data_IF_744428892126
#
_entry.id   IF_744428892126
#
_cell.length_a   1.000
_cell.length_b   1.000
_cell.length_c   1.000
_cell.angle_alpha   90.00
_cell.angle_beta   90.00
_cell.angle_gamma   90.00
#
_symmetry.space_group_name_H-M   'P 1'
#
loop_
_entity.id
_entity.type
_entity.pdbx_description
1 polymer ?
#
# COMPACT_ATOMS: atom_id res chain seq x y z
N UNK A 1 12.28 40.37 -39.45
CA UNK A 1 11.61 39.64 -40.57
C UNK A 1 12.04 38.03 -40.73
N UNK A 2 13.30 38.21 -40.49
CA UNK A 2 14.04 36.54 -40.35
C UNK A 2 13.27 35.67 -39.12
N UNK A 3 13.27 35.95 -37.97
CA UNK A 3 12.89 35.26 -36.91
C UNK A 3 11.42 34.78 -37.35
N UNK A 4 10.17 35.10 -37.52
CA UNK A 4 9.12 34.83 -38.39
C UNK A 4 9.27 33.32 -39.35
N UNK A 5 10.07 34.03 -40.52
CA UNK A 5 10.49 33.53 -41.42
C UNK A 5 10.84 31.86 -40.65
N UNK A 6 11.96 31.75 -40.13
CA UNK A 6 12.62 30.37 -39.06
C UNK A 6 11.58 30.03 -38.28
N UNK A 7 10.62 30.87 -37.97
CA UNK A 7 9.54 30.02 -37.06
C UNK A 7 8.48 29.17 -37.64
N UNK A 8 8.01 29.76 -38.75
CA UNK A 8 7.07 29.16 -39.92
C UNK A 8 7.76 27.79 -40.63
N UNK A 9 9.19 28.24 -41.15
CA UNK A 9 9.64 27.04 -41.80
C UNK A 9 10.14 25.46 -40.73
N UNK A 10 10.23 26.18 -39.43
CA UNK A 10 10.54 25.09 -38.51
C UNK A 10 9.17 24.16 -38.18
N UNK A 11 7.75 24.85 -38.01
CA UNK A 11 6.88 24.52 -37.25
C UNK A 11 6.14 23.79 -39.03
N UNK A 12 6.61 23.94 -40.48
CA UNK A 12 6.35 23.64 -41.43
C UNK A 12 6.87 22.30 -41.73
N UNK A 13 8.06 22.20 -41.42
CA UNK A 13 8.94 20.98 -41.14
C UNK A 13 8.56 20.53 -40.03
N UNK A 14 7.76 20.46 -38.93
CA UNK A 14 7.14 19.52 -38.22
C UNK A 14 5.87 18.75 -38.56
N UNK A 15 5.46 19.58 -39.16
CA UNK A 15 3.87 19.47 -39.92
C UNK A 15 4.24 18.32 -41.04
N UNK A 16 5.14 18.43 -41.61
CA UNK A 16 5.75 17.38 -42.87
C UNK A 16 6.52 16.24 -42.03
N UNK A 17 7.20 16.15 -40.49
CA UNK A 17 7.48 15.30 -40.12
C UNK A 17 5.83 14.68 -39.80
N UNK A 18 5.06 14.88 -39.18
CA UNK A 18 4.33 14.25 -38.15
C UNK A 18 3.66 13.39 -39.26
N UNK A 19 3.83 13.32 -40.76
CA UNK A 19 2.56 12.66 -42.02
C UNK A 19 3.56 11.55 -42.37
N UNK A 20 4.74 11.13 -41.99
CA UNK A 20 5.54 10.13 -41.85
C UNK A 20 5.08 8.93 -40.66
N UNK A 21 4.16 8.37 -41.16
CA UNK A 21 3.97 6.85 -40.67
C UNK A 21 5.25 6.11 -41.00
N UNK A 22 5.71 5.97 -40.07
CA UNK A 22 7.44 4.81 -40.03
C UNK A 22 6.80 3.15 -39.73
N UNK A 23 5.98 2.75 -40.98
CA UNK A 23 5.98 1.52 -41.13
C UNK A 23 7.62 0.70 -40.80
N UNK A 24 7.98 0.12 -39.93
CA UNK A 24 8.93 -0.68 -40.38
C UNK A 24 8.92 -1.43 -41.24
N UNK A 25 8.98 -1.74 -41.96
CA UNK A 25 9.21 -2.91 -43.19
C UNK A 25 10.84 -3.23 -43.12
N UNK A 26 10.59 -4.76 -42.73
CA UNK A 26 11.22 -5.67 -42.16
C UNK A 26 11.88 -6.55 -43.93
N UNK A 27 12.97 -6.08 -44.03
CA UNK A 27 13.37 -7.06 -45.64
C UNK A 27 14.17 -8.19 -44.95
N UNK A 28 13.73 -9.60 -45.47
CA UNK A 28 14.62 -10.44 -45.33
C UNK A 28 15.81 -10.58 -45.85
N UNK A 29 16.62 -11.84 -45.82
CA UNK A 29 17.89 -11.44 -46.16
C UNK A 29 18.03 -12.20 -47.57
N UNK A 30 16.94 -11.99 -48.51
CA UNK A 30 16.84 -11.93 -50.00
C UNK A 30 16.28 -10.67 -50.86
N UNK A 31 15.82 -9.90 -49.93
CA UNK A 31 15.80 -8.57 -50.17
C UNK A 31 14.32 -7.78 -50.43
N UNK A 32 13.80 -9.12 -50.37
CA UNK A 32 12.38 -8.82 -50.64
C UNK A 32 11.31 -8.46 -48.83
N UNK A 33 10.33 -7.43 -49.22
CA UNK A 33 9.30 -6.98 -48.19
C UNK A 33 8.59 -7.86 -47.42
N UNK A 34 9.28 -8.22 -46.26
CA UNK A 34 7.96 -9.37 -45.36
C UNK A 34 7.21 -8.21 -44.85
N UNK A 35 5.72 -8.93 -44.95
CA UNK A 35 4.89 -7.92 -44.39
C UNK A 35 4.67 -8.65 -43.14
N UNK A 36 5.51 -8.49 -41.83
CA UNK A 36 5.50 -8.69 -40.65
C UNK A 36 3.91 -9.09 -39.77
N UNK A 37 2.74 -8.25 -40.63
CA UNK A 37 1.69 -8.03 -39.86
C UNK A 37 0.96 -9.58 -39.76
N UNK A 38 0.40 -10.57 -40.46
CA UNK A 38 -0.29 -11.32 -40.18
C UNK A 38 0.57 -12.51 -40.54
N UNK A 39 0.89 -13.32 -39.59
CA UNK A 39 1.58 -14.56 -39.88
C UNK A 39 -0.31 -15.68 -39.47
N UNK A 40 -0.92 -15.66 -40.69
CA UNK A 40 -2.04 -16.20 -40.97
C UNK A 40 -2.03 -18.01 -40.31
N UNK A 41 -0.94 -18.62 -40.32
CA UNK A 41 -1.45 -19.82 -39.38
C UNK A 41 -0.70 -19.29 -38.03
N UNK A 42 -1.07 -18.78 -37.33
CA UNK A 42 -1.05 -18.56 -35.75
C UNK A 42 -2.45 -19.06 -35.37
N UNK A 43 -2.68 -19.82 -34.61
CA UNK A 43 -3.83 -20.10 -34.03
C UNK A 43 -4.19 -19.55 -32.83
N UNK A 44 -4.80 -18.43 -32.67
CA UNK A 44 -4.97 -17.35 -31.87
C UNK A 44 -6.00 -18.06 -30.27
N UNK A 45 -5.93 -18.65 -30.84
CA UNK A 45 -7.87 -19.93 -30.30
C UNK A 45 -7.11 -20.87 -29.43
N UNK A 46 -5.54 -21.14 -29.40
CA UNK A 46 -4.70 -21.97 -28.70
C UNK A 46 -4.56 -21.28 -27.22
N UNK A 47 -5.03 -22.37 -26.00
CA UNK A 47 -4.91 -21.94 -24.82
C UNK A 47 -3.89 -21.24 -24.25
N UNK A 48 -2.82 -21.72 -24.88
CA UNK A 48 -1.36 -20.98 -24.71
C UNK A 48 -0.69 -19.59 -25.64
N UNK A 49 -1.16 -19.58 -26.62
CA UNK A 49 -1.92 -18.09 -27.00
C UNK A 49 -1.23 -17.24 -26.83
N UNK A 50 -1.97 -17.13 -25.40
CA UNK A 50 -2.10 -15.69 -23.89
C UNK A 50 -1.52 -16.57 -23.27
N UNK A 51 -0.85 -16.88 -22.04
CA UNK A 51 -0.37 -16.81 -21.12
C UNK A 51 -0.43 -15.91 -19.69
N UNK A 52 -1.59 -15.61 -18.85
CA UNK A 52 -1.73 -14.79 -17.94
C UNK A 52 -1.42 -15.57 -16.13
N UNK A 53 -0.27 -15.07 -15.54
CA UNK A 53 0.10 -15.15 -14.67
C UNK A 53 -0.25 -14.11 -13.02
N UNK A 54 -0.53 -14.49 -12.35
CA UNK A 54 -0.43 -13.67 -11.28
C UNK A 54 1.42 -13.39 -10.64
N UNK A 55 1.45 -12.42 -10.71
CA UNK A 55 2.92 -12.48 -9.76
C UNK A 55 2.94 -11.99 -8.45
N UNK A 56 3.55 -12.18 -7.25
CA UNK A 56 3.67 -11.95 -6.14
C UNK A 56 4.97 -11.73 -5.54
N UNK A 57 5.48 -10.69 -4.85
CA UNK A 57 6.36 -10.24 -4.42
C UNK A 57 6.87 -10.44 -3.16
N UNK A 58 7.51 -10.69 -2.44
CA UNK A 58 8.00 -11.07 -0.60
C UNK A 58 7.28 -9.33 -0.11
N UNK A 59 7.15 -9.66 0.89
CA UNK A 59 7.22 -8.27 1.74
C UNK A 59 8.57 -7.89 1.75
N UNK A 60 8.33 -6.54 1.87
CA UNK A 60 10.35 -5.64 2.12
C UNK A 60 9.78 -5.06 3.72
N UNK A 61 10.84 -3.97 4.13
CA UNK A 61 11.06 -3.74 5.06
C UNK A 61 11.15 -2.44 5.17
N UNK A 62 10.46 -1.53 4.03
CA UNK A 62 9.63 -0.13 4.07
C UNK A 62 8.41 0.18 3.99
N UNK A 63 7.67 0.86 4.39
CA UNK A 63 6.54 1.34 4.41
C UNK A 63 5.62 1.03 2.95
N UNK A 64 6.02 1.27 1.95
CA UNK A 64 5.30 0.78 0.75
C UNK A 64 5.77 -0.79 0.00
N UNK A 65 6.81 -1.30 0.55
CA UNK A 65 6.87 -2.46 0.42
C UNK A 65 6.03 -3.72 1.23
N UNK A 66 6.12 -3.22 2.44
CA UNK A 66 6.20 -4.10 3.78
C UNK A 66 5.34 -5.27 3.55
N UNK A 67 3.69 -4.39 2.80
CA UNK A 67 2.59 -5.74 2.19
C UNK A 67 3.21 -6.95 1.48
N UNK A 68 4.07 -6.75 0.77
CA UNK A 68 4.54 -7.01 -0.77
C UNK A 68 4.40 -6.19 -1.72
N UNK A 69 4.28 -6.97 -2.57
CA UNK A 69 3.58 -6.58 -4.08
C UNK A 69 2.74 -7.73 -4.95
N UNK A 70 1.91 -7.11 -5.80
CA UNK A 70 1.27 -7.91 -6.92
C UNK A 70 1.10 -7.28 -8.39
N UNK A 71 1.44 -8.02 -9.30
CA UNK A 71 1.28 -7.64 -10.57
C UNK A 71 0.26 -8.62 -11.53
N UNK A 72 0.14 -8.08 -13.03
CA UNK A 72 -0.84 -9.18 -13.66
C UNK A 72 0.70 -9.46 -14.81
N UNK A 73 1.39 -10.90 -15.56
CA UNK A 73 2.29 -10.80 -16.54
C UNK A 73 1.50 -11.72 -17.06
N UNK A 74 1.20 -11.25 -18.52
CA UNK A 74 0.90 -11.45 -19.97
C UNK A 74 2.04 -11.58 -20.82
N UNK A 75 1.89 -13.31 -21.20
CA UNK A 75 2.65 -13.30 -22.27
C UNK A 75 2.13 -13.96 -23.89
N UNK A 76 2.60 -13.76 -24.72
CA UNK A 76 2.41 -14.34 -25.91
C UNK A 76 3.92 -14.55 -26.87
N UNK A 77 4.28 -16.05 -26.28
CA UNK A 77 4.87 -16.65 -26.95
C UNK A 77 5.61 -16.35 -28.15
N UNK A 78 4.39 -16.89 -29.19
CA UNK A 78 4.97 -16.36 -30.70
C UNK A 78 4.95 -14.97 -30.90
N UNK A 79 4.33 -14.21 -30.31
CA UNK A 79 5.35 -12.43 -30.89
C UNK A 79 6.16 -11.99 -29.83
N UNK A 80 6.91 -13.01 -29.06
CA UNK A 80 8.05 -12.65 -28.29
C UNK A 80 7.67 -11.09 -27.05
N UNK A 81 6.35 -11.59 -26.68
CA UNK A 81 5.63 -10.32 -25.58
C UNK A 81 5.55 -10.72 -24.53
N UNK A 82 6.10 -10.04 -23.43
CA UNK A 82 6.46 -10.71 -22.01
C UNK A 82 6.33 -9.24 -20.69
N UNK A 83 5.10 -8.88 -20.31
CA UNK A 83 5.25 -8.28 -19.54
C UNK A 83 4.34 -8.04 -18.65
N UNK A 84 4.69 -7.02 -17.57
CA UNK A 84 4.25 -7.18 -16.21
C UNK A 84 3.66 -5.97 -16.39
N UNK A 85 2.12 -5.90 -15.58
CA UNK A 85 1.00 -4.94 -15.87
C UNK A 85 0.91 -4.77 -14.34
N UNK A 86 1.45 -3.78 -14.21
CA UNK A 86 1.94 -3.33 -12.23
C UNK A 86 0.70 -2.33 -11.83
N UNK A 87 0.30 -2.29 -10.86
CA UNK A 87 -0.50 -0.90 -10.72
C UNK A 87 0.60 0.21 -9.35
N UNK A 88 1.35 0.98 -10.04
CA UNK A 88 2.17 1.58 -9.11
C UNK A 88 2.25 2.82 -9.00
N UNK A 89 2.62 3.64 -8.03
CA UNK A 89 3.12 4.51 -7.93
C UNK A 89 4.38 5.26 -8.33
N UNK A 90 4.64 6.23 -9.06
CA UNK A 90 5.66 7.03 -9.18
C UNK A 90 6.84 7.68 -8.37
N UNK A 91 7.53 6.98 -7.98
CA UNK A 91 8.53 7.66 -7.09
C UNK A 91 8.31 7.93 -5.72
N UNK A 92 7.36 6.92 -5.13
CA UNK A 92 7.72 6.99 -3.68
C UNK A 92 8.32 7.13 -2.80
N UNK A 93 9.45 6.90 -2.93
CA UNK A 93 10.87 6.56 -1.92
C UNK A 93 11.53 8.31 -1.65
N UNK A 94 10.99 9.36 -2.61
CA UNK A 94 11.56 11.05 -2.83
C UNK A 94 10.01 11.41 -1.93
N UNK A 95 9.25 11.24 -2.05
CA UNK A 95 7.47 12.02 -2.49
C UNK A 95 6.93 11.83 -0.50
N UNK A 96 7.96 11.55 -0.03
CA UNK A 96 6.84 11.19 1.39
C UNK A 96 5.95 12.80 1.95
N UNK A 97 6.29 13.46 1.76
CA UNK A 97 5.71 14.76 2.10
C UNK A 97 4.38 14.69 0.82
N UNK A 98 4.33 14.88 -0.69
CA UNK A 98 3.27 14.06 -1.19
C UNK A 98 2.37 12.72 -0.20
N UNK A 99 2.95 12.01 -0.48
CA UNK A 99 2.17 11.19 0.06
C UNK A 99 1.34 10.54 2.05
N UNK A 100 1.94 12.26 2.43
CA UNK A 100 1.00 12.67 3.73
C UNK A 100 0.42 13.61 3.25
N UNK A 101 0.30 14.38 2.10
CA UNK A 101 -0.58 15.05 1.61
C UNK A 101 -1.91 14.49 0.85
N UNK A 102 -2.03 13.18 0.82
CA UNK A 102 -2.73 12.25 0.18
C UNK A 102 -2.62 12.79 -1.77
N UNK A 103 -1.79 13.68 -2.04
CA UNK A 103 -1.09 14.03 -3.38
C UNK A 103 -0.58 12.68 -4.46
N UNK A 104 -0.08 11.91 -3.64
CA UNK A 104 0.57 10.57 -4.35
C UNK A 104 -0.35 10.06 -5.21
N UNK A 105 0.17 10.07 -6.38
CA UNK A 105 -0.72 9.10 -7.79
C UNK A 105 -0.39 7.97 -7.96
N UNK A 106 -1.45 6.90 -8.59
CA UNK A 106 -1.15 5.73 -8.59
C UNK A 106 -1.42 5.58 -10.58
N UNK A 107 -0.63 4.41 -10.83
CA UNK A 107 -1.24 4.10 -12.19
C UNK A 107 -0.72 3.03 -12.80
N UNK A 108 -1.40 2.41 -13.57
CA UNK A 108 -0.82 1.26 -14.44
C UNK A 108 0.23 1.54 -15.16
N UNK A 109 0.81 0.81 -15.15
CA UNK A 109 2.48 1.07 -16.38
C UNK A 109 2.55 -0.62 -16.58
N UNK A 110 2.49 -1.55 -17.68
CA UNK A 110 3.47 -1.88 -18.85
C UNK A 110 4.87 -2.30 -18.81
N UNK A 111 5.51 -3.15 -18.26
CA UNK A 111 7.00 -3.27 -17.86
C UNK A 111 7.79 -4.60 -18.06
N UNK A 112 8.44 -4.73 -19.19
CA UNK A 112 9.21 -5.59 -19.37
C UNK A 112 9.64 -6.55 -18.24
N UNK A 113 9.18 -8.27 -17.90
CA UNK A 113 9.65 -9.12 -17.02
C UNK A 113 10.79 -8.68 -16.17
N UNK A 114 11.66 -8.93 -17.14
CA UNK A 114 12.93 -9.11 -16.92
C UNK A 114 13.50 -7.73 -16.10
N UNK A 115 12.91 -6.62 -16.55
CA UNK A 115 13.18 -4.92 -15.52
C UNK A 115 12.14 -5.05 -14.59
N UNK A 116 10.97 -5.82 -14.15
CA UNK A 116 10.69 -5.90 -13.10
C UNK A 116 11.27 -7.05 -12.26
N UNK A 117 11.71 -8.14 -13.06
CA UNK A 117 12.39 -8.88 -11.49
C UNK A 117 13.65 -8.85 -11.73
N UNK A 118 14.28 -7.73 -12.40
CA UNK A 118 15.89 -6.82 -11.95
C UNK A 118 15.51 -5.81 -10.84
N UNK A 119 14.79 -5.33 -10.78
CA UNK A 119 14.20 -4.10 -9.24
C UNK A 119 13.85 -5.15 -8.23
N UNK A 120 13.41 -6.67 -7.87
CA UNK A 120 13.23 -7.60 -6.95
C UNK A 120 14.68 -7.69 -6.46
N UNK A 121 15.34 -8.53 -7.70
CA UNK A 121 17.07 -8.72 -6.90
C UNK A 121 17.40 -8.24 -6.52
N UNK A 122 17.64 -6.21 -6.91
CA UNK A 122 18.62 -5.58 -5.95
C UNK A 122 17.78 -5.38 -4.78
N UNK A 123 16.41 -5.39 -4.69
CA UNK A 123 15.90 -5.04 -3.11
C UNK A 123 16.27 -6.68 -2.42
N UNK A 124 16.60 -7.80 -2.90
CA UNK A 124 16.87 -9.21 -2.77
C UNK A 124 15.41 -9.50 -1.69
N UNK A 125 14.36 -9.38 -2.73
CA UNK A 125 12.89 -10.10 -2.41
C UNK A 125 12.63 -10.82 -3.74
N UNK A 126 11.75 -11.89 -2.90
CA UNK A 126 11.40 -12.94 -3.86
C UNK A 126 10.44 -12.35 -5.14
N UNK A 127 10.17 -13.51 -5.93
CA UNK A 127 8.81 -13.07 -7.10
C UNK A 127 8.53 -14.46 -7.32
N UNK A 128 7.28 -14.39 -7.20
CA UNK A 128 6.79 -16.00 -7.00
C UNK A 128 5.64 -15.82 -8.51
N UNK A 129 5.91 -16.28 -9.71
CA UNK A 129 4.45 -16.27 -10.31
C UNK A 129 3.82 -18.19 -10.10
N UNK A 130 2.25 -17.52 -10.16
CA UNK A 130 1.30 -18.76 -10.25
C UNK A 130 0.32 -18.41 -11.72
N UNK A 131 0.17 -18.74 -12.75
CA UNK A 131 -0.50 -19.60 -14.07
C UNK A 131 -2.02 -18.96 -13.43
N UNK A 132 -2.51 -18.36 -14.05
CA UNK A 132 -3.90 -18.28 -14.39
C UNK A 132 -4.75 -19.40 -14.95
N UNK A 133 -5.50 -20.20 -14.75
CA UNK A 133 -6.24 -21.34 -15.42
C UNK A 133 -7.89 -20.69 -15.96
N UNK A 134 -7.64 -19.54 -16.73
CA UNK A 134 -8.25 -18.56 -17.41
C UNK A 134 -8.34 -19.46 -18.64
N UNK A 135 -9.88 -19.34 -19.38
CA UNK A 135 -10.56 -19.37 -20.73
C UNK A 135 -9.54 -18.00 -21.61
N UNK A 136 -9.11 -18.77 -23.11
CA UNK A 136 -8.58 -17.82 -24.02
C UNK A 136 -8.91 -16.80 -24.11
N UNK A 137 -10.46 -16.72 -24.04
CA UNK A 137 -11.14 -15.57 -24.51
C UNK A 137 -10.54 -14.37 -23.54
N UNK A 138 -10.78 -14.60 -22.38
CA UNK A 138 -10.92 -14.41 -21.02
C UNK A 138 -9.28 -13.68 -21.03
N UNK A 139 -8.56 -14.70 -21.37
CA UNK A 139 -7.14 -14.13 -20.83
C UNK A 139 -6.87 -13.04 -22.02
N UNK A 140 -7.57 -13.06 -23.19
CA UNK A 140 -7.27 -11.97 -24.29
C UNK A 140 -7.71 -10.87 -24.12
N UNK A 141 -9.18 -11.14 -23.69
CA UNK A 141 -10.19 -9.78 -22.67
C UNK A 141 -8.76 -8.81 -21.74
N UNK A 142 -8.48 -9.74 -20.47
CA UNK A 142 -7.69 -9.11 -19.70
C UNK A 142 -6.27 -8.36 -20.52
N UNK A 143 -5.84 -9.14 -21.32
CA UNK A 143 -5.10 -8.11 -22.19
C UNK A 143 -5.32 -6.76 -22.99
N UNK A 144 -6.54 -7.04 -23.07
CA UNK A 144 -7.43 -5.79 -23.84
C UNK A 144 -7.74 -4.80 -22.86
N UNK A 145 -8.02 -4.67 -21.61
CA UNK A 145 -8.58 -4.12 -21.06
C UNK A 145 -7.06 -3.40 -20.38
N UNK A 146 -6.24 -4.46 -19.60
CA UNK A 146 -4.92 -3.66 -19.24
C UNK A 146 -4.34 -2.71 -19.83
N UNK A 147 -4.21 -3.10 -21.78
CA UNK A 147 -3.21 -2.30 -22.57
C UNK A 147 -4.03 -0.63 -22.97
N UNK A 148 -5.74 -0.96 -22.66
CA UNK A 148 -6.23 -0.08 -22.95
C UNK A 148 -6.03 1.68 -21.47
N UNK A 149 -5.95 0.54 -20.09
CA UNK A 149 -5.74 1.10 -18.89
C UNK A 149 -4.73 1.99 -19.13
N UNK A 150 -3.31 1.35 -19.53
CA UNK A 150 -2.32 1.40 -19.88
C UNK A 150 -2.12 3.14 -20.88
N UNK A 151 -2.87 2.91 -21.79
CA UNK A 151 -3.19 3.75 -23.35
C UNK A 151 -3.54 5.07 -22.70
N UNK A 152 -4.58 4.85 -21.91
CA UNK A 152 -5.46 6.09 -21.21
C UNK A 152 -4.39 6.95 -20.29
N UNK A 153 -3.53 6.20 -19.47
CA UNK A 153 -2.80 6.52 -18.54
C UNK A 153 -3.46 7.42 -17.59
N UNK A 154 -4.76 6.37 -17.15
CA UNK A 154 -5.55 7.47 -15.58
C UNK A 154 -5.15 6.93 -14.77
N UNK A 155 -4.33 8.10 -13.91
CA UNK A 155 -3.57 8.30 -12.62
C UNK A 155 -4.87 8.48 -11.40
N UNK A 156 -4.87 7.94 -10.64
CA UNK A 156 -5.67 8.33 -9.05
C UNK A 156 -5.20 8.69 -7.76
N UNK A 157 -5.30 9.11 -6.87
CA UNK A 157 -5.17 9.57 -5.86
C UNK A 157 -4.23 8.09 -4.81
N UNK A 158 -3.72 7.69 -4.49
CA UNK A 158 -3.33 6.50 -3.90
C UNK A 158 -4.07 6.35 -2.85
N UNK A 159 -4.16 4.90 -2.90
CA UNK A 159 -5.57 4.14 -1.91
C UNK A 159 -5.28 3.35 -1.57
N UNK A 160 -4.39 2.72 -0.78
CA UNK A 160 -3.95 1.64 -0.33
C UNK A 160 -5.18 0.34 0.37
N UNK A 161 -6.34 1.20 0.83
CA UNK A 161 -7.40 0.67 1.21
C UNK A 161 -8.27 -0.07 -0.19
N UNK A 162 -8.30 0.53 -0.86
CA UNK A 162 -9.50 1.05 -1.58
C UNK A 162 -9.12 0.26 -3.20
N UNK A 163 -7.39 0.59 -3.48
CA UNK A 163 -7.65 0.83 -4.98
C UNK A 163 -5.65 0.25 -4.22
N UNK A 164 -5.37 -0.80 -4.05
CA UNK A 164 -4.20 -1.36 -3.69
C UNK A 164 -3.83 -2.07 -5.11
N UNK A 165 -2.32 -2.67 -4.90
CA UNK A 165 -1.84 -3.60 -6.71
C UNK A 165 -3.30 -4.77 -6.56
N UNK A 166 -3.27 -5.69 -4.86
CA UNK A 166 -4.09 -6.82 -5.05
C UNK A 166 -5.55 -6.62 -5.20
N UNK A 167 -6.40 -5.62 -4.55
CA UNK A 167 -7.64 -5.34 -5.36
C UNK A 167 -7.32 -5.12 -6.72
N UNK A 168 -6.79 -4.10 -7.32
CA UNK A 168 -6.75 -3.76 -8.34
C UNK A 168 -6.92 -4.80 -9.74
N UNK A 169 -6.14 -6.08 -9.38
CA UNK A 169 -5.46 -6.94 -9.95
C UNK A 169 -6.95 -7.89 -9.66
N UNK A 170 -7.71 -7.75 -8.91
CA UNK A 170 -9.14 -8.55 -8.71
C UNK A 170 -10.02 -7.70 -9.64
N UNK A 171 -10.42 -6.40 -9.76
CA UNK A 171 -11.09 -5.64 -10.47
C UNK A 171 -10.96 -6.17 -11.51
N UNK A 172 -10.19 -6.38 -12.35
CA UNK A 172 -9.02 -6.30 -14.04
C UNK A 172 -9.52 -7.85 -13.86
N UNK A 173 -9.33 -8.47 -13.45
CA UNK A 173 -9.85 -10.36 -13.69
C UNK A 173 -10.94 -10.22 -13.56
N UNK A 174 -11.94 -9.61 -12.80
CA UNK A 174 -13.51 -9.92 -13.35
C UNK A 174 -14.03 -9.16 -14.44
N UNK A 175 -13.46 -8.06 -14.22
CA UNK A 175 -13.92 -7.30 -15.75
C UNK A 175 -13.64 -7.62 -17.07
N UNK A 176 -12.19 -8.19 -16.99
CA UNK A 176 -12.25 -9.65 -18.31
C UNK A 176 -13.22 -10.75 -18.10
N UNK A 177 -13.50 -10.73 -16.98
CA UNK A 177 -14.66 -12.54 -16.80
C UNK A 177 -15.91 -11.93 -16.99
N UNK A 178 -16.08 -11.10 -17.41
CA UNK A 178 -17.63 -10.35 -17.70
C UNK A 178 -18.84 -10.85 -16.84
N UNK A 179 -19.66 -12.17 -17.21
CA UNK A 179 -20.64 -12.56 -16.81
C UNK A 179 -20.24 -14.10 -16.10
N UNK A 180 -18.83 -14.25 -16.31
CA UNK A 180 -18.15 -15.02 -15.38
C UNK A 180 -17.91 -15.06 -13.97
N UNK A 181 -17.62 -15.70 -12.74
CA UNK A 181 -18.28 -15.46 -11.57
C UNK A 181 -16.63 -15.78 -10.99
N UNK A 182 -15.91 -15.25 -9.88
CA UNK A 182 -14.44 -16.10 -9.58
C UNK A 182 -15.56 -16.98 -8.25
N UNK A 183 -15.78 -18.02 -7.93
CA UNK A 183 -15.82 -18.90 -6.82
C UNK A 183 -15.40 -18.88 -5.69
N UNK A 184 -15.17 -18.10 -4.99
CA UNK A 184 -14.59 -18.40 -3.66
C UNK A 184 -14.69 -19.51 -2.91
N UNK A 185 -13.93 -19.80 -1.86
CA UNK A 185 -13.81 -20.95 -0.79
C UNK A 185 -15.25 -19.86 0.39
N UNK A 186 -15.75 -20.72 0.76
CA UNK A 186 -16.80 -20.49 1.84
C UNK A 186 -16.14 -19.53 3.31
N UNK A 187 -15.07 -19.92 3.62
CA UNK A 187 -14.27 -19.31 4.58
C UNK A 187 -13.54 -17.99 4.33
N UNK A 188 -13.60 -17.58 3.29
CA UNK A 188 -13.60 -15.83 2.88
C UNK A 188 -14.43 -15.04 3.67
N UNK A 189 -15.98 -15.92 3.59
CA UNK A 189 -17.16 -15.10 4.17
C UNK A 189 -17.48 -15.56 5.54
N UNK A 190 -16.78 -15.77 6.11
CA UNK A 190 -16.97 -16.66 7.64
C UNK A 190 -16.19 -15.86 8.20
N UNK A 191 -15.37 -15.21 7.65
CA UNK A 191 -14.57 -14.26 9.15
C UNK A 191 -14.23 -12.77 7.98
N UNK A 192 -15.09 -11.86 9.11
CA UNK A 192 -14.59 -10.60 8.64
C UNK A 192 -13.65 -9.37 8.77
N UNK A 193 -12.06 -9.74 9.22
CA UNK A 193 -11.18 -8.80 9.33
C UNK A 193 -11.78 -7.36 8.95
N UNK A 194 -11.22 -6.59 10.08
CA UNK A 194 -10.49 -5.33 9.54
C UNK A 194 -9.28 -4.90 8.57
N UNK A 195 -9.55 -4.03 7.83
CA UNK A 195 -8.14 -3.43 7.36
C UNK A 195 -7.04 -3.14 8.43
N UNK A 196 -7.25 -2.69 9.29
CA UNK A 196 -6.35 -2.92 10.29
C UNK A 196 -5.98 -4.39 11.19
N UNK A 197 -6.51 -5.19 11.24
CA UNK A 197 -6.18 -6.63 11.52
C UNK A 197 -5.43 -7.58 10.28
N UNK A 198 -5.40 -7.16 9.23
CA UNK A 198 -4.58 -7.47 8.29
C UNK A 198 -3.40 -6.59 7.62
N UNK A 199 -3.21 -5.38 8.11
CA UNK A 199 -2.15 -4.65 8.22
C UNK A 199 -1.24 -5.56 9.29
N UNK A 200 -1.86 -5.84 10.61
CA UNK A 200 -1.24 -6.67 11.65
C UNK A 200 -1.03 -7.60 11.92
N UNK A 201 -1.38 -8.35 11.38
CA UNK A 201 -1.38 -9.88 10.80
C UNK A 201 0.14 -9.90 9.79
N UNK A 202 -0.12 -8.72 8.68
CA UNK A 202 0.98 -9.35 7.89
C UNK A 202 2.08 -8.39 7.70
N UNK A 203 2.34 -7.88 9.03
CA UNK A 203 3.97 -6.88 9.37
C UNK A 203 4.58 -7.15 10.90
N UNK A 204 3.97 -8.77 10.86
CA UNK A 204 4.91 -9.24 12.21
C UNK A 204 5.84 -9.17 12.29
N UNK A 205 7.10 -8.88 10.85
CA UNK A 205 8.34 -8.83 10.47
C UNK A 205 8.87 -7.29 10.62
N UNK A 206 7.73 -6.53 10.96
CA UNK A 206 7.81 -5.22 10.60
C UNK A 206 7.49 -3.91 11.60
N UNK A 207 7.66 -4.05 12.93
CA UNK A 207 7.24 -3.90 14.17
C UNK A 207 6.69 -1.96 14.11
N UNK A 208 8.06 -1.12 13.53
CA UNK A 208 8.21 0.21 13.04
C UNK A 208 6.82 0.33 12.46
N UNK A 209 7.01 -0.12 11.22
CA UNK A 209 5.88 -0.11 10.14
C UNK A 209 4.76 0.21 10.76
N UNK A 210 4.37 -1.29 11.80
CA UNK A 210 3.23 -1.81 12.15
C UNK A 210 2.49 -0.73 12.74
N UNK A 211 3.48 -0.01 13.76
CA UNK A 211 3.18 0.95 14.79
C UNK A 211 2.56 2.33 14.03
N UNK A 212 3.44 2.56 13.25
CA UNK A 212 3.15 3.89 12.38
C UNK A 212 2.30 3.94 11.49
N UNK A 213 1.59 2.75 10.93
CA UNK A 213 0.37 2.05 10.06
C UNK A 213 -0.53 2.62 10.83
N UNK A 214 -0.80 1.40 12.01
CA UNK A 214 -1.81 1.91 12.98
C UNK A 214 -1.75 3.06 13.80
N UNK A 215 -0.86 4.00 14.01
CA UNK A 215 -0.66 5.26 14.67
C UNK A 215 -1.76 6.49 13.48
N UNK A 216 -1.65 5.75 11.68
CA UNK A 216 -2.07 6.67 11.20
C UNK A 216 -3.34 6.39 10.74
N UNK A 217 -3.76 4.74 10.61
CA UNK A 217 -5.11 4.49 10.21
C UNK A 217 -6.38 5.15 11.44
N UNK A 218 -7.21 6.00 10.86
CA UNK A 218 -8.80 6.23 11.50
C UNK A 218 -9.15 5.07 11.32
N UNK A 219 -10.41 5.55 11.67
CA UNK A 219 -11.85 4.62 12.14
C UNK A 219 -12.48 3.92 11.12
N UNK A 220 -12.06 4.35 9.68
CA UNK A 220 -12.92 3.84 8.33
C UNK A 220 -12.21 2.60 8.16
N UNK A 221 -10.48 2.38 8.92
CA UNK A 221 -9.65 1.07 8.52
C UNK A 221 -10.30 0.22 9.19
N UNK A 222 -11.30 0.10 10.23
CA UNK A 222 -11.97 -0.74 11.67
C UNK A 222 -13.05 -0.72 11.02
N UNK A 223 -13.68 -0.95 9.50
CA UNK A 223 -14.57 -1.76 9.35
C UNK A 223 -14.28 -2.90 8.76
N UNK A 224 -15.79 -3.69 8.95
CA UNK A 224 -15.22 -5.32 8.22
C UNK A 224 -15.43 -5.45 7.14
N UNK A 225 -14.10 -6.09 6.43
CA UNK A 225 -14.09 -6.06 5.33
C UNK A 225 -14.92 -7.34 4.42
N UNK A 226 -15.68 -7.59 3.72
CA UNK A 226 -16.30 -8.94 3.13
C UNK A 226 -16.05 -8.25 1.91
N UNK A 227 -16.35 -10.34 1.89
CA UNK A 227 -15.73 -11.11 0.31
C UNK A 227 -14.13 -10.56 -0.30
N UNK A 228 -14.21 -10.41 -1.19
CA UNK A 228 -12.96 -9.74 -1.94
C UNK A 228 -12.02 -8.62 -1.54
N UNK A 229 -13.20 -7.58 -0.81
CA UNK A 229 -12.13 -6.43 -0.22
C UNK A 229 -11.67 -6.74 1.22
N UNK A 230 -11.59 -8.34 1.36
CA UNK A 230 -10.71 -8.55 2.47
C UNK A 230 -9.08 -8.79 1.46
N UNK A 231 -8.61 -9.03 0.32
CA UNK A 231 -7.92 -9.06 -0.97
C UNK A 231 -6.95 -8.22 -1.17
N UNK A 232 -6.84 -7.31 0.04
CA UNK A 232 -6.22 -5.97 0.18
C UNK A 232 -4.87 -6.23 -0.11
N UNK A 233 -4.09 -7.37 0.66
CA UNK A 233 -2.55 -7.99 0.58
C UNK A 233 -2.52 -9.28 -0.69
N UNK A 234 -0.93 -8.81 -0.66
CA UNK A 234 -1.08 -10.13 -2.21
C UNK A 234 -0.78 -11.79 -1.37
N UNK A 235 -0.28 -11.69 -0.31
CA UNK A 235 -0.32 -13.14 -0.06
C UNK A 235 -1.69 -13.47 0.28
N UNK A 236 -2.43 -12.68 0.92
CA UNK A 236 -4.22 -12.87 1.18
C UNK A 236 -4.67 -13.00 0.14
N UNK A 237 -4.71 -12.50 -1.30
CA UNK A 237 -5.33 -12.59 -2.54
C UNK A 237 -4.62 -14.15 -3.28
N UNK A 238 -3.71 -14.70 -2.98
CA UNK A 238 -3.01 -15.56 -3.84
C UNK A 238 -3.22 -16.87 -2.53
N UNK A 239 -3.55 -16.76 -1.16
CA UNK A 239 -4.80 -18.01 -0.52
C UNK A 239 -5.57 -18.09 -0.97
N UNK A 240 -6.71 -17.08 -1.20
CA UNK A 240 -8.21 -17.21 -1.28
C UNK A 240 -8.54 -17.52 -2.96
N UNK A 241 -7.29 -17.25 -4.05
CA UNK A 241 -7.24 -17.74 -5.54
C UNK A 241 -6.18 -18.95 -5.57
N UNK A 242 -5.85 -19.59 -4.18
CA UNK A 242 -5.55 -20.94 -4.68
C UNK A 242 -6.32 -22.02 -3.93
N UNK A 243 -7.95 -21.44 -3.52
CA UNK A 243 -9.26 -21.98 -3.06
C UNK A 243 -10.07 -21.98 -4.26
N UNK A 244 -9.81 -20.79 -4.59
CA UNK A 244 -11.22 -20.39 -5.72
C UNK A 244 -11.24 -21.03 -7.12
N UNK A 245 -12.31 -20.45 -7.44
CA UNK A 245 -12.52 -21.78 -9.39
C UNK A 245 -13.38 -20.54 -10.07
N UNK A 246 -12.87 -20.95 -11.01
CA UNK A 246 -13.82 -20.24 -12.60
C UNK A 246 -14.31 -21.42 -13.40
N UNK A 247 -15.50 -21.57 -13.23
CA UNK A 247 -16.04 -22.47 -14.02
C UNK A 247 -15.52 -23.97 -13.65
N UNK A 248 -15.82 -23.84 -12.25
CA UNK A 248 -15.69 -25.11 -11.35
C UNK A 248 -13.61 -25.65 -11.80
N UNK A 249 -13.29 -24.65 -12.71
CA UNK A 249 -11.41 -25.41 -12.53
C UNK A 249 -10.71 -23.99 -11.56
N UNK A 250 -10.28 -25.17 -10.80
CA UNK A 250 -9.04 -23.93 -9.73
C UNK A 250 -8.67 -22.60 -10.58
N UNK A 251 -8.82 -21.39 -10.08
CA UNK A 251 -8.07 -20.33 -10.89
C UNK A 251 -6.62 -20.02 -10.76
N UNK A 252 -6.11 -20.39 -9.96
CA UNK A 252 -4.50 -20.98 -10.12
C UNK A 252 -3.80 -22.16 -9.91
N UNK A 253 -2.50 -22.38 -10.87
CA UNK A 253 -1.48 -23.33 -10.69
C UNK A 253 -1.61 -23.57 -9.11
N UNK A 254 -0.65 -24.42 -8.87
CA UNK A 254 -1.02 -25.40 -7.61
C UNK A 254 0.38 -24.67 -6.70
N UNK A 255 1.48 -25.02 -7.58
CA UNK A 255 2.75 -24.64 -7.43
C UNK A 255 3.14 -23.24 -8.30
N UNK A 256 3.61 -22.22 -7.66
CA UNK A 256 4.46 -21.20 -7.90
C UNK A 256 5.79 -21.77 -9.03
N UNK A 257 6.21 -20.94 -10.09
CA UNK A 257 7.49 -20.49 -10.33
C UNK A 257 8.28 -19.64 -10.08
N UNK A 258 9.37 -20.08 -9.30
CA UNK A 258 10.02 -19.25 -8.70
C UNK A 258 10.96 -18.22 -9.75
N UNK A 259 11.05 -16.70 -9.74
CA UNK A 259 11.39 -16.15 -11.13
C UNK A 259 12.39 -15.24 -10.62
N UNK A 260 12.27 -14.69 -8.91
CA UNK A 260 13.70 -14.56 -7.82
C UNK A 260 13.54 -14.82 -6.80
N UNK A 261 14.41 -15.65 -6.67
CA UNK A 261 15.09 -15.86 -5.20
C UNK A 261 15.06 -14.88 -4.26
N UNK A 262 14.13 -14.70 -2.94
CA UNK A 262 13.98 -14.03 -1.79
C UNK A 262 14.66 -14.21 -1.03
N UNK A 263 15.44 -14.10 0.24
CA UNK A 263 16.05 -14.18 1.42
C UNK A 263 15.02 -13.53 1.94
N UNK A 264 14.37 -14.49 3.06
CA UNK A 264 13.45 -13.72 4.28
C UNK A 264 14.47 -12.61 5.03
N UNK A 265 13.65 -11.48 5.42
CA UNK A 265 14.33 -10.18 5.51
C UNK A 265 14.00 -9.90 7.17
N UNK A 266 14.44 -10.49 8.31
CA UNK A 266 14.31 -10.27 9.54
C UNK A 266 14.72 -9.01 9.73
N UNK A 267 13.69 -8.24 10.19
CA UNK A 267 14.54 -6.32 10.48
C UNK A 267 14.19 -5.71 11.84
N UNK A 268 13.57 -5.97 12.82
CA UNK A 268 12.99 -5.66 14.15
C UNK A 268 14.41 -6.39 14.75
N UNK A 269 15.38 -5.25 14.89
CA UNK A 269 16.23 -5.35 16.12
C UNK A 269 15.95 -5.31 17.67
N UNK A 270 16.36 -5.54 18.40
CA UNK A 270 15.93 -4.98 19.84
C UNK A 270 15.02 -4.23 20.29
N UNK A 271 15.64 -3.29 19.73
CA UNK A 271 14.88 -1.76 19.44
C UNK A 271 13.68 -1.80 18.86
N UNK A 272 12.21 -1.96 19.44
CA UNK A 272 11.10 -1.99 19.32
C UNK A 272 10.39 -1.04 19.59
N UNK A 273 8.98 -0.48 18.77
CA UNK A 273 7.96 0.33 19.48
C UNK A 273 7.43 -0.25 20.64
N UNK A 274 7.36 -1.06 21.31
CA UNK A 274 7.20 -1.42 22.81
C UNK A 274 8.26 -1.66 23.56
N UNK A 275 9.73 -1.69 23.28
CA UNK A 275 10.97 -1.13 24.03
C UNK A 275 10.77 0.04 24.46
N UNK A 276 10.42 0.85 23.12
CA UNK A 276 10.68 2.66 23.54
C UNK A 276 9.22 2.73 24.38
N UNK A 277 8.22 2.38 23.83
CA UNK A 277 6.88 2.72 24.87
C UNK A 277 7.57 2.52 27.12
N UNK A 278 7.74 1.08 27.01
CA UNK A 278 7.68 0.96 28.16
C UNK A 278 9.02 1.61 28.67
N UNK A 279 10.41 2.10 28.01
CA UNK A 279 11.04 2.86 28.53
C UNK A 279 10.85 4.32 29.14
N UNK A 280 9.77 4.89 27.81
CA UNK A 280 9.46 6.40 28.01
C UNK A 280 8.31 5.99 29.11
N UNK A 281 7.55 5.27 29.66
CA UNK A 281 6.48 4.95 31.26
C UNK A 281 7.74 4.67 32.21
N UNK A 282 8.47 4.24 31.89
CA UNK A 282 9.54 3.43 33.01
C UNK A 282 10.55 5.11 33.11
N UNK A 283 10.64 5.84 32.22
CA UNK A 283 11.42 7.34 32.77
C UNK A 283 10.58 7.96 33.01
N UNK A 284 8.84 7.84 32.89
CA UNK A 284 8.15 9.20 33.29
C UNK A 284 7.51 8.59 34.90
N UNK A 285 7.57 7.66 34.89
CA UNK A 285 7.26 7.30 36.29
C UNK A 285 8.94 7.51 37.78
N UNK A 286 9.69 7.45 36.90
CA UNK A 286 10.63 8.09 37.57
C UNK A 286 10.91 9.05 38.19
N UNK A 287 10.36 10.26 36.90
CA UNK A 287 10.82 11.58 36.88
C UNK A 287 9.81 11.80 37.91
N UNK A 288 8.71 11.10 38.35
CA UNK A 288 7.55 11.49 39.57
C UNK A 288 8.25 11.92 40.80
N UNK A 289 9.18 11.26 41.07
CA UNK A 289 10.25 11.16 42.11
C UNK A 289 11.54 11.81 42.16
N UNK A 290 12.18 12.04 40.35
CA UNK A 290 13.39 12.89 40.73
C UNK A 290 12.57 14.56 40.20
N UNK A 291 11.79 15.01 39.89
CA UNK A 291 10.85 16.03 39.93
C UNK A 291 11.32 16.93 38.73
N UNK A 292 12.05 16.76 37.83
CA UNK A 292 13.22 17.05 36.76
C UNK A 292 11.85 17.77 35.80
N UNK A 293 11.96 18.93 35.51
CA UNK A 293 11.05 19.73 34.73
C UNK A 293 11.56 19.94 33.11
N UNK A 294 12.79 19.69 32.65
CA UNK A 294 12.98 19.45 31.20
C UNK A 294 12.64 18.07 30.94
N UNK A 295 12.70 16.80 31.30
CA UNK A 295 12.01 15.67 31.23
C UNK A 295 10.54 16.31 30.59
N UNK A 296 9.61 16.86 31.50
CA UNK A 296 8.18 17.02 31.17
C UNK A 296 7.98 17.56 29.81
N UNK A 297 9.22 18.85 29.62
CA UNK A 297 9.00 19.74 28.64
C UNK A 297 9.00 18.57 27.39
N UNK A 298 10.40 18.30 27.70
CA UNK A 298 10.81 16.87 26.42
C UNK A 298 9.40 16.26 25.84
N UNK A 299 8.98 15.98 26.88
CA UNK A 299 7.67 14.86 26.30
C UNK A 299 6.33 15.59 26.02
N UNK A 300 6.35 16.74 26.37
CA UNK A 300 4.96 17.34 26.24
C UNK A 300 5.56 18.15 24.37
N UNK A 301 6.85 18.67 24.35
CA UNK A 301 7.36 18.92 22.78
C UNK A 301 6.75 18.12 21.96
N UNK A 302 6.96 16.83 21.93
CA UNK A 302 7.35 15.23 21.36
C UNK A 302 6.00 15.05 21.07
N UNK A 303 4.95 15.42 22.18
CA UNK A 303 3.43 14.73 21.88
C UNK A 303 2.90 16.29 21.04
N UNK A 304 3.22 17.16 21.16
CA UNK A 304 2.65 18.49 20.31
C UNK A 304 3.31 18.32 19.16
N UNK A 305 4.41 17.85 18.91
CA UNK A 305 5.04 17.51 17.41
C UNK A 305 4.02 16.94 16.66
N UNK A 306 4.17 15.41 17.27
CA UNK A 306 3.06 14.49 17.04
C UNK A 306 1.59 14.87 16.84
N UNK A 307 1.58 15.52 17.66
CA UNK A 307 -0.31 16.14 17.68
C UNK A 307 -0.74 17.31 16.28
N UNK A 308 0.42 18.35 15.96
CA UNK A 308 1.00 18.84 14.70
C UNK A 308 0.53 18.19 13.31
N UNK A 309 1.46 17.27 13.66
CA UNK A 309 1.44 15.96 12.37
C UNK A 309 -0.01 15.15 12.10
N UNK A 310 -0.44 15.07 14.00
CA UNK A 310 -2.30 14.11 13.74
C UNK A 310 -3.01 15.35 12.68
N UNK A 311 -3.31 16.34 13.52
CA UNK A 311 -3.83 17.43 13.04
C UNK A 311 -3.80 17.67 12.00
N UNK A 312 -2.36 18.11 11.18
CA UNK A 312 -2.37 18.44 9.68
C UNK A 312 -3.38 17.11 9.07
N UNK A 313 -3.08 15.51 9.46
CA UNK A 313 -3.43 14.36 8.79
C UNK A 313 -5.23 14.26 8.73
N UNK A 314 -5.57 15.24 9.55
CA UNK A 314 -7.17 14.86 9.65
C UNK A 314 -8.19 15.45 9.14
N UNK A 315 -7.27 17.47 9.45
CA UNK A 315 -7.80 18.34 9.05
C UNK A 315 -7.47 19.02 7.53
N UNK A 316 -6.19 18.81 6.79
CA UNK A 316 -5.55 18.92 5.65
C UNK A 316 -4.98 18.47 4.48
N UNK A 317 -4.98 16.84 4.74
CA UNK A 317 -4.41 15.75 4.42
C UNK A 317 -5.92 15.36 3.37
N UNK A 318 -5.71 15.00 2.08
CA UNK A 318 -6.15 13.89 1.00
C UNK A 318 -5.73 12.89 1.48
N UNK A 319 -5.35 12.17 2.42
CA UNK A 319 -4.71 10.65 2.80
C UNK A 319 -5.78 9.63 2.70
N UNK A 320 -5.77 8.62 2.44
CA UNK A 320 -7.26 8.13 2.73
C UNK A 320 -6.98 7.50 3.81
N UNK A 321 -8.39 7.16 4.40
CA UNK A 321 -8.07 6.03 5.63
C UNK A 321 -7.62 7.06 6.88
N UNK A 322 -7.27 8.19 7.27
CA UNK A 322 -6.85 9.15 8.18
C UNK A 322 -8.17 10.07 9.17
N UNK A 323 -9.40 10.17 8.50
CA UNK A 323 -10.70 10.45 9.61
C UNK A 323 -10.73 10.19 10.41
N UNK A 324 -11.27 10.67 11.36
CA UNK A 324 -11.63 10.17 12.86
C UNK A 324 -10.60 8.71 13.51
N UNK A 325 -9.29 9.42 13.78
CA UNK A 325 -8.48 8.70 14.31
C UNK A 325 -8.75 8.85 15.83
N UNK A 326 -8.75 8.15 16.76
CA UNK A 326 -9.19 8.10 18.21
C UNK A 326 -7.54 8.67 18.95
N UNK A 327 -6.61 8.77 17.83
CA UNK A 327 -5.15 9.00 18.61
C UNK A 327 -5.21 10.81 18.23
N UNK A 328 -5.97 11.35 18.12
CA UNK A 328 -5.86 12.91 18.45
C UNK A 328 -6.21 13.21 19.74
N UNK A 329 -7.07 12.38 21.04
CA UNK A 329 -7.28 12.52 21.96
C UNK A 329 -5.88 12.76 22.73
N UNK A 330 -5.08 11.65 22.72
CA UNK A 330 -3.60 12.06 23.44
C UNK A 330 -2.54 12.63 22.55
N UNK A 331 -2.35 12.92 20.89
CA UNK A 331 -1.90 13.39 20.46
C UNK A 331 -2.61 14.82 19.89
N UNK A 332 -2.40 15.61 20.34
CA UNK A 332 -2.84 16.84 20.22
C UNK A 332 -2.00 17.97 20.51
N UNK A 333 -1.89 19.40 19.78
CA UNK A 333 -0.91 20.35 20.35
C UNK A 333 -1.42 21.04 21.34
N UNK A 334 -2.60 21.19 22.03
CA UNK A 334 -3.50 21.80 23.12
C UNK A 334 -2.08 22.15 24.43
N UNK A 335 -1.65 20.73 25.20
CA UNK A 335 -1.15 21.03 26.13
C UNK A 335 -0.29 21.98 26.10
N UNK A 336 0.82 21.92 24.96
CA UNK A 336 2.12 23.05 25.29
C UNK A 336 1.21 24.65 24.97
N UNK A 337 0.36 24.29 23.76
CA UNK A 337 -0.13 26.14 23.38
C UNK A 337 -0.81 26.65 24.94
N UNK A 338 -1.54 25.85 25.56
CA UNK A 338 -2.45 26.52 27.05
C UNK A 338 -1.29 26.14 28.34
N UNK A 339 -0.12 26.10 27.98
CA UNK A 339 0.88 25.43 29.05
C UNK A 339 0.79 26.08 30.08
N UNK A 340 0.47 28.11 29.52
CA UNK A 340 0.34 28.87 30.84
C UNK A 340 -0.94 28.73 32.01
N UNK A 341 -1.83 27.91 31.41
CA UNK A 341 -2.92 27.64 32.53
C UNK A 341 -2.87 26.20 32.62
N UNK A 342 -2.27 25.60 32.36
CA UNK A 342 -1.91 23.91 33.14
C UNK A 342 -2.40 23.65 34.04
N UNK A 343 -2.40 24.65 35.25
CA UNK A 343 -3.09 24.42 36.73
C UNK A 343 -4.53 24.25 36.31
N UNK A 344 -4.99 24.41 35.64
CA UNK A 344 -6.46 24.37 35.04
C UNK A 344 -6.88 23.36 34.42
N UNK A 345 -6.32 23.07 33.43
CA UNK A 345 -6.96 21.81 32.17
C UNK A 345 -5.83 20.31 32.96
N UNK A 346 -4.82 20.49 33.52
CA UNK A 346 -4.13 18.89 33.71
C UNK A 346 -5.04 18.06 34.54
N UNK A 347 -5.89 18.61 35.17
CA UNK A 347 -6.41 17.19 35.96
C UNK A 347 -7.55 16.54 34.99
N UNK A 348 -8.59 17.97 34.24
CA UNK A 348 -9.13 17.23 33.50
C UNK A 348 -8.70 16.56 32.00
N UNK A 349 -7.62 16.70 31.80
CA UNK A 349 -7.25 16.47 30.48
C UNK A 349 -6.29 14.68 30.75
N UNK A 350 -5.95 14.95 32.25
CA UNK A 350 -5.10 13.27 32.61
C UNK A 350 -6.44 12.43 32.88
N UNK A 351 -7.37 12.80 33.42
CA UNK A 351 -9.14 12.39 33.51
C UNK A 351 -9.70 12.08 31.45
N UNK A 352 -9.38 12.33 30.75
CA UNK A 352 -9.41 12.12 29.32
C UNK A 352 -8.51 10.97 28.99
N UNK A 353 -7.19 11.15 29.30
CA UNK A 353 -6.24 10.33 28.70
C UNK A 353 -6.42 9.52 30.06
N UNK A 354 -6.73 8.79 30.95
CA UNK A 354 -7.11 7.66 31.34
C UNK A 354 -8.06 6.99 30.81
N UNK A 355 -9.26 8.00 30.51
CA UNK A 355 -10.32 7.28 30.17
C UNK A 355 -10.27 6.61 28.64
N UNK A 356 -9.72 7.19 28.20
CA UNK A 356 -9.30 6.59 26.69
C UNK A 356 -7.93 5.72 26.59
N UNK A 357 -6.99 5.55 27.71
CA UNK A 357 -6.28 4.41 27.89
C UNK A 357 -7.26 3.24 28.65
N UNK A 358 -8.04 3.34 29.43
CA UNK A 358 -8.83 2.43 29.64
C UNK A 358 -9.62 1.70 28.56
N UNK A 359 -10.22 2.54 27.68
CA UNK A 359 -11.26 2.07 26.89
C UNK A 359 -10.23 1.84 25.44
N UNK A 360 -9.28 2.00 25.16
CA UNK A 360 -8.25 1.40 24.21
C UNK A 360 -7.89 -0.11 25.28
N UNK A 361 -7.45 -0.26 25.97
CA UNK A 361 -7.49 -1.41 26.59
C UNK A 361 -8.15 -2.50 27.17
N UNK A 362 -9.69 -2.56 27.04
CA UNK A 362 -10.53 -2.61 27.26
C UNK A 362 -11.04 -3.27 25.60
N UNK A 363 -11.17 -2.13 24.85
CA UNK A 363 -11.55 -3.00 23.45
C UNK A 363 -10.58 -3.91 22.83
N UNK A 364 -9.45 -3.33 23.00
CA UNK A 364 -8.05 -4.86 22.88
C UNK A 364 -8.53 -5.66 23.38
N UNK A 365 -8.72 -5.94 24.90
CA UNK A 365 -9.06 -7.25 25.26
C UNK A 365 -10.55 -8.18 24.75
N UNK A 366 -11.42 -7.22 24.37
CA UNK A 366 -12.14 -7.72 23.67
C UNK A 366 -12.12 -8.61 22.04
N UNK A 367 -11.08 -8.30 21.77
CA UNK A 367 -10.70 -8.76 20.40
C UNK A 367 -10.90 -7.27 19.57
N UNK A 368 -11.47 -5.87 19.95
CA UNK A 368 -11.02 -5.00 18.91
C UNK A 368 -10.05 -4.13 19.03
N UNK A 369 -9.04 -4.59 18.27
CA UNK A 369 -8.23 -3.90 18.42
C UNK A 369 -7.48 -2.58 17.87
N UNK A 370 -8.34 -1.75 17.64
CA UNK A 370 -8.21 -0.09 17.04
C UNK A 370 -6.63 0.66 17.30
N UNK A 371 -5.46 0.13 18.30
CA UNK A 371 -3.95 0.49 18.71
C UNK A 371 -3.20 -0.89 19.31
N UNK A 372 -2.04 -0.61 18.68
CA UNK A 372 -1.16 -1.53 19.39
C UNK A 372 -1.05 -0.93 20.72
N UNK A 373 -0.30 -2.37 21.79
CA UNK A 373 0.08 -1.88 23.07
C UNK A 373 0.76 -0.74 23.17
N UNK A 374 1.65 -0.63 22.21
CA UNK A 374 2.99 0.05 22.41
C UNK A 374 2.29 1.57 22.85
N UNK A 375 1.36 1.74 21.65
CA UNK A 375 0.70 3.26 21.45
C UNK A 375 -0.37 3.44 23.35
N UNK A 376 -0.64 2.60 24.47
CA UNK A 376 -1.32 2.64 25.53
C UNK A 376 -0.74 2.82 26.10
N UNK A 377 0.90 2.14 26.01
CA UNK A 377 1.65 2.31 27.57
C UNK A 377 2.62 4.03 26.68
N UNK A 378 2.54 4.17 25.65
CA UNK A 378 3.41 5.45 25.30
C UNK A 378 2.13 6.85 25.91
N UNK A 379 0.83 6.53 25.72
CA UNK A 379 0.03 7.62 26.44
C UNK A 379 -0.26 7.19 28.01
N UNK A 380 0.20 6.57 28.53
CA UNK A 380 0.20 6.00 29.92
C UNK A 380 1.25 7.21 30.55
N UNK A 381 2.57 7.08 29.61
CA UNK A 381 3.94 7.44 29.94
C UNK A 381 3.35 9.16 30.22
N UNK A 382 2.53 9.98 28.71
CA UNK A 382 1.74 11.05 29.29
C UNK A 382 1.19 11.40 29.95
N UNK A 383 0.28 10.65 30.32
CA UNK A 383 -0.71 10.86 31.57
C UNK A 383 -0.03 11.35 32.98
N UNK A 384 1.13 10.57 32.99
CA UNK A 384 2.12 10.87 33.95
C UNK A 384 2.57 11.81 34.51
N UNK A 385 3.09 12.30 32.96
CA UNK A 385 3.78 13.58 33.01
C UNK A 385 2.61 14.48 33.05
N UNK A 386 1.37 14.30 32.21
CA UNK A 386 0.10 15.76 32.81
C UNK A 386 -0.32 15.58 34.14
N UNK A 387 -0.12 14.67 34.25
CA UNK A 387 -0.86 14.08 35.75
C UNK A 387 0.09 15.06 36.57
N UNK A 388 1.50 15.18 36.95
CA UNK A 388 2.41 15.80 37.36
C UNK A 388 2.64 17.25 37.73
N UNK A 389 1.54 17.87 36.00
CA UNK A 389 1.03 19.38 36.72
C UNK A 389 -0.34 19.33 37.14
N UNK A 390 -0.91 18.63 37.38
CA UNK A 390 -1.88 19.14 38.43
C UNK A 390 -1.34 19.82 39.55
N UNK A 391 -2.52 20.57 40.20
CA UNK A 391 -2.25 21.10 41.58
C UNK A 391 -2.19 19.97 42.37
N UNK A 392 -2.92 18.99 42.57
CA UNK A 392 -2.70 17.56 43.30
C UNK A 392 -1.24 17.19 43.69
N UNK A 393 -0.87 17.30 42.62
CA UNK A 393 0.85 16.57 42.83
C UNK A 393 1.81 18.08 43.17
N UNK A 394 1.92 19.39 42.84
CA UNK A 394 1.99 20.79 43.04
C UNK A 394 2.40 21.26 44.39
N UNK A 395 1.44 20.41 44.95
CA UNK A 395 1.38 20.75 46.56
C UNK A 395 2.44 20.21 47.50
#
# INVERSE_FOLDING_TARGET
>A
MNRIFNILLLTLLLLVAGTFSVSAQIINEQGQYVDTVFNDHVDRTADDFVIASLLVADPGTVMYSVLGHACLRLQCPVFGMDYCFSYESEGVQNRVLDFLAGKLMMGLFAIPVEEYCATYRKEGRGVYEYTLNLPIEVKRELWRVLDEHVAEGVRLPYDYFHRGCAITIVDFVKEALGEMMIAYDDSLYEHTPTGRDLVKTNTTHALWVRFVACFLAGNEVDEPLIGDKQLLIPIDLVRAWQQAKVNGKPLLASEPNILVDGEPKVNDGWFTPMVLSILLLVLAVANLFWGKPYFDWLMLAAQTLVGCGMTYLICFSDLCCTEWNWLIFPFNPLPLIFWHWRKHWALPYAGVLAIWCFAMAAMTIWGHVLVDWSHILMVLAWLLVVFKQTKIFLK
#
